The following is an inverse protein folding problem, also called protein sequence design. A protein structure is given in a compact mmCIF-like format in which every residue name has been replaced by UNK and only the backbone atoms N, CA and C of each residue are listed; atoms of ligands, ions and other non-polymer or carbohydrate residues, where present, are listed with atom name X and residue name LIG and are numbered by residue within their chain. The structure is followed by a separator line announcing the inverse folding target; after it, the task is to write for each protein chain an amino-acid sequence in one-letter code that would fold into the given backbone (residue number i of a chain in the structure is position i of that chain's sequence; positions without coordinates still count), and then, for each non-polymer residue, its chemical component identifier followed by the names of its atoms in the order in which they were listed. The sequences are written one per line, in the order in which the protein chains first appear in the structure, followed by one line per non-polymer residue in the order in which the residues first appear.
data_IF_321076192188
#
_entry.id   IF_321076192188
#
_cell.length_a   1.000
_cell.length_b   1.000
_cell.length_c   1.000
_cell.angle_alpha   90.00
_cell.angle_beta   90.00
_cell.angle_gamma   90.00
#
_symmetry.space_group_name_H-M   'P 1'
#
loop_
_entity.id
_entity.type
_entity.pdbx_description
1 polymer ?
#
# COMPACT_ATOMS: atom_id res chain seq x y z
N UNK A 1 7.98 -26.96 6.50
CA UNK A 1 8.16 -26.00 5.27
C UNK A 1 8.90 -25.00 5.52
N UNK A 2 8.72 -23.88 6.72
CA UNK A 2 9.30 -22.79 6.98
C UNK A 2 10.85 -22.89 7.27
N UNK A 3 11.26 -23.58 7.58
CA UNK A 3 12.77 -24.27 8.11
C UNK A 3 13.59 -25.33 7.33
N UNK A 4 13.36 -26.00 6.05
CA UNK A 4 13.88 -26.94 5.72
C UNK A 4 15.16 -26.56 4.91
N UNK A 5 16.24 -26.54 5.25
CA UNK A 5 17.45 -25.85 4.84
C UNK A 5 17.74 -26.21 3.40
N UNK A 6 17.16 -26.68 2.77
CA UNK A 6 16.96 -26.60 1.24
C UNK A 6 16.42 -25.72 0.40
N UNK A 7 15.63 -24.89 1.47
CA UNK A 7 15.06 -23.57 1.09
C UNK A 7 15.25 -22.75 1.67
N UNK A 8 16.46 -22.58 1.89
CA UNK A 8 17.07 -20.81 2.53
C UNK A 8 16.99 -20.44 1.58
N UNK A 9 17.57 -20.91 0.40
CA UNK A 9 18.42 -20.19 -1.02
C UNK A 9 17.37 -19.59 -1.69
N UNK A 10 15.89 -19.89 -1.54
CA UNK A 10 14.50 -19.08 -1.90
C UNK A 10 14.36 -18.19 -1.15
N UNK A 11 14.97 -17.23 -0.73
CA UNK A 11 14.25 -16.17 0.37
C UNK A 11 13.46 -15.62 -0.48
N UNK A 12 13.40 -14.93 -1.70
CA UNK A 12 13.02 -13.78 -2.26
C UNK A 12 11.16 -14.32 -2.39
N UNK A 13 11.64 -15.89 -3.06
CA UNK A 13 10.37 -16.38 -3.42
C UNK A 13 9.33 -16.79 -2.13
N UNK A 14 9.80 -16.96 -1.41
CA UNK A 14 8.80 -17.51 -0.05
C UNK A 14 8.60 -16.34 0.66
N UNK A 15 9.24 -14.89 0.30
CA UNK A 15 8.62 -13.70 0.82
C UNK A 15 7.65 -13.14 -0.03
N UNK A 16 7.58 -13.55 -1.11
CA UNK A 16 6.27 -13.42 -2.56
C UNK A 16 5.56 -13.94 -2.08
N UNK A 17 5.39 -15.26 -2.04
CA UNK A 17 4.64 -16.46 -1.65
C UNK A 17 4.00 -16.18 0.03
N UNK A 18 4.22 -15.73 0.44
CA UNK A 18 3.13 -14.56 2.46
C UNK A 18 2.61 -13.52 1.39
N UNK A 19 2.82 -13.39 0.45
CA UNK A 19 1.24 -12.12 0.42
C UNK A 19 0.37 -12.29 0.25
N UNK A 20 -0.36 -13.62 -0.27
CA UNK A 20 -1.54 -13.59 -0.50
C UNK A 20 -1.98 -14.51 1.04
N UNK A 21 -1.42 -14.37 1.82
CA UNK A 21 -1.67 -14.60 3.21
C UNK A 21 -1.76 -13.21 3.55
N UNK A 22 -1.09 -12.93 3.93
CA UNK A 22 -0.93 -10.82 4.28
C UNK A 22 -2.22 -10.35 3.67
N UNK A 23 -2.16 -10.49 2.41
CA UNK A 23 -3.45 -9.61 1.75
C UNK A 23 -4.94 -10.11 2.26
N UNK A 24 -4.95 -11.60 2.77
CA UNK A 24 -6.38 -12.37 2.90
C UNK A 24 -6.61 -12.32 4.86
N UNK A 25 -5.80 -11.37 5.39
CA UNK A 25 -5.61 -11.08 6.61
C UNK A 25 -5.54 -9.94 6.73
N UNK A 26 -5.85 -8.98 5.92
CA UNK A 26 -5.61 -7.25 6.03
C UNK A 26 -6.88 -6.69 6.68
N UNK A 27 -7.14 -6.18 8.00
CA UNK A 27 -7.58 -5.40 8.20
C UNK A 27 -7.94 -3.52 7.99
N UNK A 28 -8.70 -3.06 7.65
CA UNK A 28 -8.86 -1.51 8.06
C UNK A 28 -9.36 -1.17 9.01
N UNK A 29 -10.02 -2.16 9.90
CA UNK A 29 -10.59 -1.76 11.10
C UNK A 29 -10.41 -0.46 11.94
N UNK A 30 -9.29 -0.32 11.74
CA UNK A 30 -8.63 1.28 12.47
C UNK A 30 -8.56 2.47 11.88
N UNK A 31 -8.83 2.16 10.51
CA UNK A 31 -8.38 3.41 9.90
C UNK A 31 -9.36 4.06 9.43
N UNK A 32 -10.73 4.30 10.39
CA UNK A 32 -11.93 5.28 10.18
C UNK A 32 -11.87 6.27 10.33
N UNK A 33 -11.16 6.84 11.35
CA UNK A 33 -10.60 8.09 11.93
C UNK A 33 -9.98 8.84 11.21
N UNK A 34 -9.02 8.33 10.33
CA UNK A 34 -7.94 8.68 9.46
C UNK A 34 -9.05 9.19 7.96
N UNK A 35 -9.45 8.08 7.76
CA UNK A 35 -10.99 8.05 6.69
C UNK A 35 -11.84 8.91 6.54
N UNK A 36 -11.82 9.02 7.96
CA UNK A 36 -13.05 10.70 8.19
C UNK A 36 -12.46 11.80 8.08
N UNK A 37 -11.16 11.84 8.49
CA UNK A 37 -10.41 13.34 8.47
C UNK A 37 -9.75 13.89 6.74
N UNK A 38 -9.34 12.60 5.89
CA UNK A 38 -9.16 12.36 4.60
C UNK A 38 -10.44 13.14 4.19
N UNK A 39 -11.28 12.57 4.29
CA UNK A 39 -12.63 13.44 3.59
C UNK A 39 -13.47 14.52 4.17
N UNK A 40 -13.15 14.88 5.05
CA UNK A 40 -13.55 15.89 5.61
C UNK A 40 -12.14 17.33 4.94
N UNK A 41 -11.21 16.90 4.65
CA UNK A 41 -9.74 17.43 4.13
C UNK A 41 -10.35 17.75 2.44
N UNK A 42 -10.65 16.97 2.19
CA UNK A 42 -10.40 16.77 0.70
C UNK A 42 -9.39 16.46 -0.07
N UNK A 43 -8.28 16.58 0.80
CA UNK A 43 -6.60 16.12 0.05
C UNK A 43 -6.08 15.54 0.68
N UNK A 44 -5.17 14.59 0.31
CA UNK A 44 -4.14 13.91 1.00
C UNK A 44 -2.67 13.98 -0.21
N UNK A 45 -1.58 14.11 0.45
CA UNK A 45 -0.28 14.42 -0.07
C UNK A 45 0.12 13.18 1.00
N UNK A 46 0.78 12.40 -0.69
CA UNK A 46 1.46 10.78 -0.08
C UNK A 46 3.13 11.45 -0.29
N UNK A 47 3.74 11.16 0.73
CA UNK A 47 5.54 11.57 0.64
C UNK A 47 6.13 10.50 0.86
N UNK A 48 7.34 10.24 0.08
CA UNK A 48 7.55 8.62 0.24
C UNK A 48 9.49 8.87 -0.95
N UNK A 49 9.91 7.56 -0.99
CA UNK A 49 11.23 7.40 -1.64
C UNK A 49 10.55 5.76 -2.32
N UNK A 50 11.47 5.76 -3.74
CA UNK A 50 11.40 4.60 -4.34
C UNK A 50 10.21 4.00 -4.98
N UNK A 51 9.87 2.44 -4.21
CA UNK A 51 8.42 1.87 -4.02
C UNK A 51 7.40 2.33 -3.48
N UNK A 52 7.76 2.99 -2.43
CA UNK A 52 6.78 3.63 -1.32
C UNK A 52 6.19 4.95 -2.27
N UNK A 53 6.90 5.28 -3.34
CA UNK A 53 5.92 6.52 -3.95
C UNK A 53 5.28 5.60 -5.49
N UNK A 54 6.13 5.04 -5.96
CA UNK A 54 5.76 4.20 -7.17
C UNK A 54 4.39 3.05 -6.90
N UNK A 55 4.76 2.53 -5.94
CA UNK A 55 3.48 1.32 -5.91
C UNK A 55 2.17 1.74 -4.75
N UNK A 56 1.84 1.92 -3.68
CA UNK A 56 1.26 2.33 -3.13
C UNK A 56 0.36 3.89 -3.57
N UNK A 57 1.62 5.19 -3.42
CA UNK A 57 0.84 6.49 -3.52
C UNK A 57 0.46 6.38 -5.00
N UNK A 58 1.03 6.01 -6.35
CA UNK A 58 0.50 6.64 -7.68
C UNK A 58 -0.70 5.48 -7.29
N UNK A 59 -0.85 4.34 -7.08
CA UNK A 59 -2.07 3.07 -6.96
C UNK A 59 -2.88 4.05 -6.57
N UNK A 60 -3.09 4.26 -5.58
CA UNK A 60 -4.01 5.14 -4.54
C UNK A 60 -4.44 6.27 -5.47
N UNK A 61 -3.78 6.97 -6.32
CA UNK A 61 -4.16 8.39 -7.07
C UNK A 61 -4.97 7.38 -8.46
N UNK A 62 -4.12 6.65 -8.97
CA UNK A 62 -4.77 5.99 -10.09
C UNK A 62 -6.42 5.18 -9.55
N UNK A 63 -6.79 4.72 -8.51
CA UNK A 63 -8.01 3.92 -7.69
C UNK A 63 -8.64 4.95 -7.79
N UNK A 64 -8.11 6.24 -6.69
CA UNK A 64 -9.59 7.48 -7.07
C UNK A 64 -10.07 7.98 -7.91
N UNK A 65 -8.67 8.17 -9.21
CA UNK A 65 -9.42 8.55 -10.21
C UNK A 65 -10.41 7.46 -11.07
N UNK A 66 -10.20 6.39 -11.14
CA UNK A 66 -11.08 5.26 -11.91
C UNK A 66 -12.68 5.16 -11.15
N UNK A 67 -12.54 5.48 -9.97
CA UNK A 67 -13.70 5.33 -8.90
C UNK A 67 -14.48 7.06 -8.89
N UNK A 68 -13.63 7.73 -9.47
CA UNK A 68 -14.66 8.64 -9.67
C UNK A 68 -14.64 9.93 -8.46
N UNK A 69 -13.60 9.90 -7.63
CA UNK A 69 -13.94 10.36 -5.86
C UNK A 69 -13.69 11.26 -6.11
N UNK A 70 -14.45 12.41 -5.11
CA UNK A 70 -14.11 13.72 -5.69
C UNK A 70 -13.04 14.00 -3.97
N UNK A 71 -12.02 13.56 -4.37
CA UNK A 71 -10.56 13.83 -3.24
C UNK A 71 -9.38 14.49 -4.19
N UNK A 72 -8.93 15.43 -3.88
CA UNK A 72 -6.91 15.70 -4.19
C UNK A 72 -6.10 15.13 -3.78
N UNK A 73 -5.55 13.95 -5.02
CA UNK A 73 -4.64 13.48 -4.23
C UNK A 73 -3.44 13.56 -4.71
N UNK A 74 -2.05 13.83 -4.39
CA UNK A 74 -0.93 14.27 -4.80
C UNK A 74 0.50 13.72 -4.30
N UNK A 75 1.27 12.96 -5.12
CA UNK A 75 3.01 12.67 -4.26
C UNK A 75 4.28 13.50 -4.67
N UNK A 76 5.19 13.42 -4.06
CA UNK A 76 6.05 13.56 -4.35
C UNK A 76 7.39 12.82 -3.02
N UNK A 77 8.75 12.68 -4.20
CA UNK A 77 9.75 12.10 -3.05
C UNK A 77 11.02 12.76 -3.36
N UNK A 78 11.99 12.46 -3.02
CA UNK A 78 13.19 13.20 -2.75
C UNK A 78 13.95 12.04 -3.05
N UNK A 79 14.67 12.59 -4.17
CA UNK A 79 16.21 11.74 -4.51
C UNK A 79 16.92 11.04 -4.21
#
# INVERSE_FOLDING_TARGET
MKNEKKYVKFALVREMMETPGIIRNFKSTNANDVSEQIKQTGKLFFTGEGSGRIFPAKNAIAQARKAGLDITLETEGAY
#
